data_IF_110087327392
#
_entry.id   IF_110087327392
#
_cell.length_a   1.000
_cell.length_b   1.000
_cell.length_c   1.000
_cell.angle_alpha   90.00
_cell.angle_beta   90.00
_cell.angle_gamma   90.00
#
_symmetry.space_group_name_H-M   'P 1'
#
loop_
_entity.id
_entity.type
_entity.pdbx_description
1 polymer ?
#
# COMPACT_ATOMS: atom_id res chain seq x y z
N UNK A 1 6.04 25.09 -43.71
CA UNK A 1 5.00 24.48 -42.36
C UNK A 1 5.69 23.40 -41.37
N UNK A 2 5.71 23.67 -40.43
CA UNK A 2 6.35 22.89 -39.59
C UNK A 2 5.94 23.50 -37.94
N UNK A 3 4.95 23.16 -37.60
CA UNK A 3 4.24 22.99 -35.91
C UNK A 3 4.86 22.37 -35.31
N UNK A 4 5.70 23.18 -34.18
CA UNK A 4 5.98 23.05 -33.43
C UNK A 4 5.59 22.35 -31.89
N UNK A 5 5.50 21.32 -31.39
CA UNK A 5 4.59 20.95 -29.99
C UNK A 5 5.35 21.95 -28.76
N UNK A 6 4.33 22.34 -27.96
CA UNK A 6 5.22 23.58 -26.66
C UNK A 6 5.68 22.22 -26.01
N UNK A 7 6.77 22.83 -25.01
CA UNK A 7 7.88 22.55 -24.02
C UNK A 7 6.79 22.48 -22.84
N UNK A 8 7.44 20.97 -22.35
CA UNK A 8 6.40 20.77 -21.30
C UNK A 8 7.62 21.22 -19.86
N UNK A 9 6.27 21.67 -19.16
CA UNK A 9 6.84 22.54 -17.98
C UNK A 9 8.06 21.84 -17.29
N UNK A 10 9.17 22.81 -16.83
CA UNK A 10 10.34 22.81 -15.94
C UNK A 10 10.27 22.15 -14.58
N UNK A 11 9.17 21.92 -13.85
CA UNK A 11 9.06 21.74 -12.64
C UNK A 11 8.37 20.02 -12.19
N UNK A 12 9.54 19.14 -12.52
CA UNK A 12 10.00 17.80 -11.64
C UNK A 12 11.30 17.76 -12.28
N UNK A 13 12.05 18.36 -11.61
CA UNK A 13 13.44 18.00 -10.85
C UNK A 13 13.29 16.64 -9.97
N UNK A 14 13.03 15.79 -10.30
CA UNK A 14 14.08 14.98 -9.39
C UNK A 14 15.27 14.80 -9.38
N UNK A 15 15.55 14.31 -7.99
CA UNK A 15 16.89 14.83 -7.66
C UNK A 15 17.60 13.35 -8.10
N UNK A 16 18.65 13.55 -8.33
CA UNK A 16 19.69 12.94 -9.75
C UNK A 16 20.56 11.88 -8.86
N UNK A 17 19.45 10.97 -8.15
CA UNK A 17 19.91 9.62 -7.50
C UNK A 17 19.17 8.95 -7.47
N UNK A 18 18.75 7.99 -8.50
CA UNK A 18 17.47 7.30 -8.21
C UNK A 18 18.81 5.99 -8.13
N UNK A 19 18.58 5.46 -7.17
CA UNK A 19 20.24 4.05 -7.26
C UNK A 19 19.26 2.86 -8.35
N UNK A 20 20.16 2.99 -8.79
CA UNK A 20 20.18 1.38 -10.17
C UNK A 20 19.30 0.61 -9.78
N UNK A 21 18.08 0.41 -9.86
CA UNK A 21 17.11 -0.98 -9.59
C UNK A 21 17.36 -1.99 -10.35
N UNK A 22 19.04 -2.16 -10.61
CA UNK A 22 18.98 -3.64 -10.75
C UNK A 22 19.24 -4.84 -9.81
N UNK A 23 17.92 -4.29 -8.38
CA UNK A 23 17.79 -5.13 -7.48
C UNK A 23 16.55 -4.57 -7.46
N UNK A 24 15.91 -4.50 -8.08
CA UNK A 24 13.83 -4.43 -7.41
C UNK A 24 13.65 -5.51 -7.83
N UNK A 25 13.51 -5.79 -6.30
CA UNK A 25 12.74 -7.39 -6.07
C UNK A 25 11.66 -8.37 -7.11
N UNK A 26 10.60 -8.68 -6.25
CA UNK A 26 9.55 -9.00 -7.45
C UNK A 26 8.81 -7.70 -7.75
N UNK A 27 9.32 -6.88 -7.73
CA UNK A 27 8.32 -5.63 -8.51
C UNK A 27 8.43 -5.56 -10.14
N UNK A 28 7.39 -5.07 -10.56
CA UNK A 28 7.43 -4.48 -11.96
C UNK A 28 7.51 -2.97 -11.87
N UNK A 29 7.88 -2.45 -12.83
CA UNK A 29 7.27 -1.36 -12.97
C UNK A 29 6.55 -1.04 -14.50
N UNK A 30 5.58 0.26 -13.78
CA UNK A 30 4.46 0.66 -14.80
C UNK A 30 5.48 1.44 -15.85
N UNK A 31 5.10 1.30 -16.86
CA UNK A 31 5.92 2.25 -18.04
C UNK A 31 4.89 4.01 -18.03
N UNK A 32 3.73 3.55 -17.41
CA UNK A 32 3.29 5.18 -18.03
C UNK A 32 3.41 6.06 -16.23
N UNK A 33 3.38 4.99 -15.13
CA UNK A 33 3.63 6.03 -14.02
C UNK A 33 4.48 6.12 -13.42
N UNK A 34 5.56 4.79 -13.80
CA UNK A 34 7.32 5.20 -13.44
C UNK A 34 6.80 4.05 -11.89
N UNK A 35 5.91 3.82 -11.45
CA UNK A 35 5.66 3.21 -9.89
C UNK A 35 5.91 1.66 -10.31
N UNK A 36 6.56 1.50 -9.16
CA UNK A 36 6.38 -0.26 -9.24
C UNK A 36 5.43 -0.37 -8.41
N UNK A 37 5.31 -1.99 -9.03
CA UNK A 37 3.94 -2.47 -8.82
C UNK A 37 4.10 -4.25 -8.58
N UNK A 38 3.13 -5.43 -8.14
CA UNK A 38 3.47 -6.63 -8.04
C UNK A 38 1.76 -7.14 -8.85
N UNK A 39 2.13 -8.04 -9.51
CA UNK A 39 0.72 -8.51 -10.33
C UNK A 39 0.30 -9.69 -9.31
N UNK A 40 -0.51 -9.87 -9.17
CA UNK A 40 -2.15 -11.20 -8.48
C UNK A 40 -1.60 -11.39 -9.43
N UNK A 41 -1.34 -12.87 -9.67
CA UNK A 41 -1.32 -14.28 -10.69
C UNK A 41 -2.36 -14.67 -11.14
N UNK A 42 -2.94 -14.71 -12.07
CA UNK A 42 -4.66 -14.85 -12.56
C UNK A 42 -5.22 -14.46 -12.47
N UNK A 43 -5.05 -12.99 -12.27
CA UNK A 43 -6.36 -12.04 -12.58
C UNK A 43 -5.59 -10.77 -12.79
N UNK A 44 -6.44 -9.59 -13.41
CA UNK A 44 -6.25 -8.66 -13.89
C UNK A 44 -5.68 -7.13 -12.33
N UNK A 45 -5.54 -8.40 -11.53
CA UNK A 45 -5.37 -7.47 -10.27
C UNK A 45 -3.62 -6.82 -9.93
N UNK A 46 -3.61 -5.41 -9.54
CA UNK A 46 -1.80 -5.66 -9.08
C UNK A 46 -2.19 -4.70 -7.77
N UNK A 47 -1.05 -4.35 -7.67
CA UNK A 47 -0.78 -3.40 -6.02
C UNK A 47 0.10 -3.08 -5.93
N UNK A 48 -0.33 -1.93 -6.22
CA UNK A 48 0.67 -0.40 -6.15
C UNK A 48 0.64 0.41 -4.98
N UNK A 49 1.55 1.18 -4.97
CA UNK A 49 1.70 2.60 -3.93
C UNK A 49 0.29 3.01 -3.75
N UNK A 50 0.00 3.87 -3.10
CA UNK A 50 -0.90 4.45 -2.92
C UNK A 50 -0.84 6.16 -2.90
N UNK A 51 -2.30 6.55 -3.59
CA UNK A 51 -1.93 7.91 -4.48
C UNK A 51 -3.36 8.88 -3.76
N UNK A 52 -3.04 10.39 -3.93
CA UNK A 52 -3.69 10.89 -3.25
C UNK A 52 -5.08 11.39 -4.08
N UNK A 53 -5.38 10.85 -5.22
CA UNK A 53 -6.58 10.16 -6.30
C UNK A 53 -7.50 9.21 -5.71
N UNK A 54 -6.54 8.41 -4.56
CA UNK A 54 -7.57 7.23 -3.88
C UNK A 54 -8.47 7.82 -2.71
N UNK A 55 -8.05 9.18 -2.36
CA UNK A 55 -8.86 9.78 -1.49
C UNK A 55 -10.24 9.70 -1.15
N UNK A 56 -11.36 9.47 -2.72
CA UNK A 56 -12.56 9.95 -2.89
C UNK A 56 -12.88 8.75 -3.11
N UNK A 57 -12.40 7.55 -3.39
CA UNK A 57 -12.63 6.40 -3.34
C UNK A 57 -12.67 5.72 -2.27
N UNK A 58 -11.90 5.54 -1.49
CA UNK A 58 -11.55 5.26 0.30
C UNK A 58 -12.62 5.93 0.97
N UNK A 59 -13.67 7.22 0.60
CA UNK A 59 -14.40 7.67 1.66
C UNK A 59 -15.48 7.27 1.03
N UNK A 60 -15.91 6.85 0.09
CA UNK A 60 -16.73 6.11 -0.94
C UNK A 60 -16.93 4.39 -0.69
N UNK A 61 -15.78 4.02 -0.32
CA UNK A 61 -15.33 2.43 -0.15
C UNK A 61 -16.31 2.03 1.55
N UNK A 62 -15.22 3.38 2.38
CA UNK A 62 -15.82 3.10 3.97
C UNK A 62 -17.30 3.39 4.17
N UNK A 63 -17.14 4.34 3.95
CA UNK A 63 -19.07 4.67 4.07
C UNK A 63 -20.15 3.80 3.06
N UNK A 64 -19.79 2.89 2.36
CA UNK A 64 -20.47 1.97 1.43
C UNK A 64 -21.73 1.15 2.82
N UNK A 65 -22.84 1.23 3.47
CA UNK A 65 -23.85 0.56 3.84
C UNK A 65 -23.07 -1.11 3.39
N UNK A 66 -22.89 -1.78 2.53
CA UNK A 66 -22.51 -3.11 2.21
C UNK A 66 -21.00 -3.40 2.65
N UNK A 67 -20.35 -2.48 2.77
CA UNK A 67 -18.74 -2.49 3.22
C UNK A 67 -18.87 -2.00 5.24
N UNK A 68 -19.47 -1.08 5.58
CA UNK A 68 -19.32 -0.23 6.83
C UNK A 68 -19.46 -1.57 8.07
N UNK A 69 -20.38 -2.50 7.78
CA UNK A 69 -20.88 -3.13 9.32
C UNK A 69 -20.22 -4.05 9.31
N UNK A 70 -19.25 -4.49 8.11
CA UNK A 70 -17.80 -5.43 8.45
C UNK A 70 -16.38 -4.57 8.73
N UNK A 71 -16.19 -3.14 8.89
CA UNK A 71 -15.10 -3.07 9.18
C UNK A 71 -15.34 -2.18 10.52
N UNK A 72 -14.15 -2.92 11.24
CA UNK A 72 -14.15 -2.31 12.83
C UNK A 72 -13.97 -0.95 12.75
N UNK A 73 -12.73 -0.53 12.15
CA UNK A 73 -11.25 0.38 12.41
C UNK A 73 -11.94 1.88 12.28
N UNK A 74 -12.61 2.19 11.09
CA UNK A 74 -12.40 4.01 10.48
C UNK A 74 -13.86 4.20 11.68
N UNK A 75 -13.64 5.47 11.51
CA UNK A 75 -14.46 6.22 12.61
C UNK A 75 -15.78 6.36 11.77
N UNK A 76 -16.91 6.47 12.19
CA UNK A 76 -18.19 6.66 11.73
C UNK A 76 -18.85 7.97 11.58
N UNK A 77 -19.57 8.99 10.76
CA UNK A 77 -18.76 8.59 9.35
C UNK A 77 -17.95 8.94 9.17
N UNK A 78 -16.78 7.68 8.24
CA UNK A 78 -15.85 8.12 7.44
C UNK A 78 -15.88 9.27 6.70
N UNK A 79 -15.05 10.55 6.85
CA UNK A 79 -15.17 11.82 6.66
C UNK A 79 -13.77 11.57 5.46
N UNK A 80 -13.70 12.90 4.47
CA UNK A 80 -12.61 12.99 3.86
C UNK A 80 -11.08 13.54 4.59
N UNK A 81 -11.15 13.94 5.68
CA UNK A 81 -10.24 14.55 6.63
C UNK A 81 -9.24 13.27 6.86
N UNK A 82 -10.44 12.03 7.28
CA UNK A 82 -9.90 10.71 8.01
C UNK A 82 -9.42 9.66 6.89
N UNK A 83 -9.73 10.25 5.17
CA UNK A 83 -9.04 9.70 4.40
C UNK A 83 -7.54 10.02 4.50
N UNK A 84 -7.59 11.39 3.96
CA UNK A 84 -6.07 12.44 3.94
C UNK A 84 -5.45 12.11 4.90
N UNK A 85 -5.77 11.96 6.06
CA UNK A 85 -4.87 11.83 7.33
C UNK A 85 -4.25 10.06 7.32
N UNK A 86 -5.08 9.10 6.87
CA UNK A 86 -4.72 7.99 6.43
C UNK A 86 -4.08 7.66 5.40
N UNK A 87 -3.95 8.21 4.08
CA UNK A 87 -3.41 8.74 2.88
C UNK A 87 -2.14 8.68 3.54
N UNK A 88 -2.08 9.95 4.02
CA UNK A 88 -0.59 10.53 4.29
C UNK A 88 0.44 9.59 5.69
N UNK A 89 -0.16 8.85 6.57
CA UNK A 89 0.57 8.03 7.16
C UNK A 89 0.66 6.29 6.16
N UNK A 90 0.14 6.30 5.00
CA UNK A 90 -0.06 5.21 4.50
C UNK A 90 1.48 5.43 3.49
N UNK A 91 1.44 6.75 3.08
CA UNK A 91 2.25 7.22 1.85
C UNK A 91 3.70 7.51 2.65
N UNK A 92 3.91 7.89 3.88
CA UNK A 92 5.15 7.65 4.37
C UNK A 92 5.41 6.33 4.97
N UNK A 93 4.72 5.60 5.14
CA UNK A 93 5.10 4.25 5.49
C UNK A 93 5.80 3.56 4.49
N UNK A 94 4.65 3.63 3.39
CA UNK A 94 5.12 3.33 2.08
C UNK A 94 6.76 3.74 1.39
N UNK A 95 7.02 4.38 1.84
CA UNK A 95 8.45 5.66 1.28
C UNK A 95 9.09 4.58 1.80
N UNK A 96 9.39 4.85 3.49
CA UNK A 96 10.14 4.44 4.27
C UNK A 96 10.81 2.88 4.18
N UNK A 97 9.26 1.91 3.90
CA UNK A 97 9.60 0.48 3.46
C UNK A 97 10.98 0.92 1.96
N UNK A 98 10.20 1.30 0.81
CA UNK A 98 11.38 1.52 -0.09
C UNK A 98 12.31 1.65 0.11
N UNK A 99 12.88 2.76 0.75
CA UNK A 99 14.17 3.20 1.42
C UNK A 99 14.79 2.25 1.90
N UNK A 100 14.12 1.98 3.06
CA UNK A 100 14.60 0.64 3.86
C UNK A 100 14.53 -0.85 3.16
N UNK A 101 14.13 -1.31 1.76
CA UNK A 101 14.05 -2.44 1.26
C UNK A 101 15.36 -3.06 1.08
N UNK A 102 16.68 -2.43 0.96
CA UNK A 102 17.99 -3.40 0.64
C UNK A 102 18.30 -3.53 2.02
N UNK A 103 18.40 -2.55 3.06
CA UNK A 103 18.59 -2.56 3.98
C UNK A 103 18.19 -3.07 5.69
N UNK A 104 17.44 -3.29 5.95
CA UNK A 104 16.53 -3.49 6.97
C UNK A 104 15.33 -4.55 6.85
N UNK A 105 15.52 -5.49 5.45
CA UNK A 105 14.62 -6.38 5.36
C UNK A 105 12.83 -5.89 5.33
N UNK A 106 12.26 -6.76 5.04
CA UNK A 106 10.56 -6.07 4.67
C UNK A 106 9.45 -6.09 6.28
N UNK A 107 9.06 -4.69 6.97
CA UNK A 107 8.83 -5.02 8.16
C UNK A 107 7.12 -4.31 7.83
N UNK A 108 6.93 -4.23 6.98
CA UNK A 108 5.57 -3.47 6.16
C UNK A 108 5.38 -4.06 4.45
N UNK A 109 4.33 -3.53 3.78
CA UNK A 109 3.99 -3.52 2.36
C UNK A 109 3.84 -2.43 1.79
N UNK A 110 5.36 -2.15 0.86
CA UNK A 110 5.01 -1.00 0.05
C UNK A 110 4.42 -0.68 -0.98
N UNK A 111 3.33 -1.54 -1.31
CA UNK A 111 2.36 -1.77 -2.45
C UNK A 111 1.28 -2.50 -1.40
N UNK A 112 0.47 -1.51 -1.13
CA UNK A 112 -0.96 -1.81 -0.46
C UNK A 112 -2.36 -1.48 -0.95
N UNK A 113 -2.05 -0.77 -2.55
CA UNK A 113 -3.04 -0.77 -2.75
C UNK A 113 -3.39 -1.29 -4.10
N UNK A 114 -4.85 -1.71 -3.84
CA UNK A 114 -5.09 -3.10 -5.00
C UNK A 114 -5.84 -2.31 -5.98
N UNK A 115 -5.42 -2.19 -7.34
CA UNK A 115 -6.36 -2.33 -8.57
C UNK A 115 -6.42 -2.77 -9.44
N UNK A 116 -7.50 -2.95 -10.29
CA UNK A 116 -7.48 -3.12 -11.60
C UNK A 116 -6.99 -2.86 -12.92
N UNK A 117 -6.30 -3.34 -12.85
CA UNK A 117 -5.33 -3.27 -14.75
C UNK A 117 -5.98 -3.72 -15.80
N UNK A 118 -6.59 -3.16 -16.88
CA UNK A 118 -7.36 -3.64 -18.00
C UNK A 118 -6.48 -3.54 -19.13
N UNK A 119 -6.31 -4.72 -20.13
CA UNK A 119 -5.60 -3.99 -21.42
C UNK A 119 -6.25 -3.03 -22.36
N UNK A 120 -5.60 -2.20 -23.09
CA UNK A 120 -5.94 -0.63 -23.53
C UNK A 120 -6.52 0.19 -22.55
N UNK A 121 -6.60 0.41 -21.45
CA UNK A 121 -6.85 1.38 -20.44
C UNK A 121 -5.61 1.72 -20.04
N UNK A 122 -5.39 3.20 -20.14
CA UNK A 122 -4.38 4.14 -19.54
C UNK A 122 -4.21 3.98 -18.12
N UNK A 123 -5.16 3.98 -17.22
CA UNK A 123 -5.43 4.25 -16.04
C UNK A 123 -5.77 2.90 -15.15
N UNK A 124 -5.04 2.25 -14.10
CA UNK A 124 -5.33 1.46 -13.25
C UNK A 124 -6.47 1.46 -12.21
N UNK A 125 -7.75 0.93 -12.20
CA UNK A 125 -8.65 1.47 -11.47
C UNK A 125 -8.66 0.95 -10.16
N UNK A 126 -8.61 2.31 -9.19
CA UNK A 126 -8.96 1.46 -7.42
C UNK A 126 -10.03 0.50 -6.90
N UNK A 127 -9.57 -0.50 -6.60
CA UNK A 127 -10.21 -1.77 -5.70
C UNK A 127 -10.70 -1.70 -4.76
N UNK A 128 -9.17 -1.42 -3.87
CA UNK A 128 -10.07 -1.32 -2.51
C UNK A 128 -8.34 -1.50 -1.83
N UNK A 129 -7.86 -1.61 -0.29
CA UNK A 129 -6.87 -1.84 -0.12
C UNK A 129 -6.28 -2.92 0.78
N UNK A 130 -4.97 -3.36 0.51
CA UNK A 130 -4.45 -4.66 1.38
C UNK A 130 -3.52 -4.35 2.79
N UNK A 131 -3.54 -4.87 3.71
CA UNK A 131 -3.00 -4.84 5.03
C UNK A 131 -2.46 -6.09 5.42
N UNK A 132 -1.23 -6.16 6.10
CA UNK A 132 -0.94 -7.31 6.54
C UNK A 132 -0.21 -6.43 8.13
N UNK A 133 -0.74 -7.34 9.23
CA UNK A 133 -0.81 -7.13 10.67
C UNK A 133 -0.44 -7.98 11.25
N UNK A 134 0.93 -8.20 12.18
CA UNK A 134 1.09 -8.71 13.36
C UNK A 134 -0.18 -8.82 14.07
N UNK A 135 -1.02 -10.42 14.75
CA UNK A 135 -1.61 -10.60 14.65
C UNK A 135 -1.42 -10.02 16.73
N UNK A 136 -2.16 -8.80 17.11
CA UNK A 136 -1.91 -8.30 18.45
C UNK A 136 -3.13 -8.73 19.57
N UNK A 137 -4.32 -9.11 19.08
CA UNK A 137 -5.07 -9.81 19.94
C UNK A 137 -4.95 -11.25 20.35
N UNK A 138 -4.94 -11.92 19.72
CA UNK A 138 -4.99 -13.47 20.22
C UNK A 138 -6.48 -13.84 21.12
N UNK A 139 -7.63 -13.00 20.70
CA UNK A 139 -9.21 -12.95 20.96
C UNK A 139 -9.20 -14.58 21.30
N UNK A 140 -9.31 -15.45 20.74
CA UNK A 140 -9.65 -17.28 21.00
C UNK A 140 -8.55 -17.49 22.17
N UNK A 141 -6.96 -16.72 23.04
CA UNK A 141 -6.97 -17.41 23.67
C UNK A 141 -7.56 -16.77 24.92
N UNK A 142 -8.57 -17.39 25.79
CA UNK A 142 -9.35 -16.82 26.64
C UNK A 142 -8.74 -16.45 28.00
N UNK A 143 -7.58 -17.22 28.45
CA UNK A 143 -6.91 -17.22 29.59
C UNK A 143 -5.90 -16.08 29.44
N UNK A 144 -6.12 -15.39 30.30
CA UNK A 144 -5.40 -13.74 30.52
C UNK A 144 -3.65 -13.59 30.01
N UNK A 145 -2.99 -14.64 30.93
CA UNK A 145 -1.75 -14.41 31.12
C UNK A 145 -1.39 -15.53 30.24
N UNK A 146 -1.84 -16.62 29.68
CA UNK A 146 -1.36 -17.20 28.28
C UNK A 146 -1.37 -16.32 26.88
N UNK A 147 -2.51 -15.17 26.96
CA UNK A 147 -2.96 -14.48 26.01
C UNK A 147 -1.64 -13.35 25.65
N UNK A 148 -1.75 -12.49 27.06
CA UNK A 148 -0.13 -11.84 26.90
C UNK A 148 0.98 -12.38 26.48
N UNK A 149 1.44 -13.88 26.88
CA UNK A 149 2.87 -14.22 26.98
C UNK A 149 2.34 -14.51 25.31
N UNK A 150 1.76 -15.24 24.66
CA UNK A 150 1.08 -15.43 23.34
C UNK A 150 1.91 -13.54 22.32
N UNK A 151 0.79 -12.49 22.35
CA UNK A 151 0.96 -11.14 22.44
C UNK A 151 2.71 -11.09 22.25
N UNK A 152 3.06 -11.37 23.33
CA UNK A 152 4.65 -10.86 24.08
C UNK A 152 5.71 -11.42 23.25
N UNK A 153 5.46 -13.01 23.20
CA UNK A 153 6.30 -13.55 21.78
C UNK A 153 5.81 -13.56 20.42
N UNK A 154 4.96 -12.93 19.80
CA UNK A 154 4.45 -12.76 18.52
C UNK A 154 5.53 -11.55 18.11
N UNK A 155 4.91 -10.55 19.12
CA UNK A 155 5.50 -9.02 18.98
C UNK A 155 7.31 -9.19 18.90
N UNK A 156 7.52 -9.98 19.98
CA UNK A 156 9.57 -10.35 19.78
C UNK A 156 10.21 -10.96 18.97
N UNK A 157 8.93 -11.24 17.64
CA UNK A 157 9.46 -12.05 16.49
C UNK A 157 10.42 -11.31 15.75
N UNK A 158 11.49 -11.61 14.66
CA UNK A 158 11.92 -10.61 14.05
C UNK A 158 11.34 -10.38 12.64
N UNK A 159 11.33 -9.24 11.64
CA UNK A 159 11.23 -9.79 10.13
C UNK A 159 11.59 -10.87 9.85
N UNK A 160 11.24 -11.34 8.80
CA UNK A 160 11.63 -12.64 8.16
C UNK A 160 11.90 -14.09 9.46
N UNK A 161 11.17 -13.97 10.56
CA UNK A 161 11.16 -15.10 11.32
C UNK A 161 10.52 -16.53 10.73
N UNK A 162 11.12 -17.65 10.22
CA UNK A 162 10.59 -18.64 9.25
C UNK A 162 9.67 -19.43 10.21
N UNK A 163 9.10 -19.05 11.21
CA UNK A 163 7.94 -19.69 12.07
C UNK A 163 6.74 -18.37 11.87
N UNK A 164 6.87 -17.32 10.65
CA UNK A 164 5.75 -16.63 10.51
C UNK A 164 5.15 -17.01 9.32
N UNK A 165 4.09 -17.66 8.51
CA UNK A 165 3.88 -17.29 7.05
C UNK A 165 3.08 -16.64 6.78
#
# INVERSE_FOLDING_TARGET
MTDSLPAVSPFLTLPSSHPSLSSAGPFLLNPLTSEPYLPIPGTSLILTPSRSSDIPHRVALLTSPSVDPFVFSPPRPYTTDHATERFHTQRSDEQDIFDAWESKGVTGLPVGTIRERREGETKDRFVGELGFLKETGFHEIRDEEERKKAIESNKSKPPGDPSIL
#
